data_IF_313258811178
#
_entry.id   IF_313258811178
#
_cell.length_a   1.000
_cell.length_b   1.000
_cell.length_c   1.000
_cell.angle_alpha   90.00
_cell.angle_beta   90.00
_cell.angle_gamma   90.00
#
_symmetry.space_group_name_H-M   'P 1'
#
loop_
_entity.id
_entity.type
_entity.pdbx_description
1 polymer ?
#
# COMPACT_ATOMS: atom_id res chain seq x y z
N UNK A 1 4.20 -10.01 14.07
CA UNK A 1 3.32 -9.89 12.86
C UNK A 1 4.71 -9.25 11.84
N UNK A 2 4.31 -9.39 10.48
CA UNK A 2 4.98 -9.36 9.27
C UNK A 2 4.88 -8.50 8.70
N UNK A 3 5.58 -7.37 8.71
CA UNK A 3 5.36 -6.15 7.60
C UNK A 3 6.78 -6.16 6.42
N UNK A 4 6.06 -5.78 5.46
CA UNK A 4 7.14 -6.06 4.16
C UNK A 4 7.00 -4.43 3.49
N UNK A 5 8.06 -4.19 3.10
CA UNK A 5 7.93 -3.26 1.85
C UNK A 5 8.63 -3.45 0.78
N UNK A 6 8.07 -3.46 -0.60
CA UNK A 6 8.25 -3.68 -1.70
C UNK A 6 7.83 -2.91 -2.80
N UNK A 7 8.65 -2.33 -3.36
CA UNK A 7 8.77 -1.75 -4.77
C UNK A 7 8.37 -2.77 -5.79
N UNK A 8 7.07 -2.74 -6.29
CA UNK A 8 6.27 -3.57 -7.16
C UNK A 8 6.42 -3.74 -8.92
N UNK A 9 6.98 -1.99 -8.91
CA UNK A 9 7.02 -1.61 -10.57
C UNK A 9 5.57 -2.09 -11.46
N UNK A 10 4.89 -1.45 -11.21
CA UNK A 10 3.44 -1.77 -11.25
C UNK A 10 2.77 -2.95 -10.65
N UNK A 11 1.81 -2.36 -9.83
CA UNK A 11 0.91 -3.85 -9.06
C UNK A 11 0.48 -4.61 -10.07
N UNK A 12 -0.41 -4.22 -10.95
CA UNK A 12 -0.96 -4.51 -11.79
C UNK A 12 -0.77 -5.71 -12.87
N UNK A 13 0.85 -5.49 -12.94
CA UNK A 13 1.96 -6.04 -13.87
C UNK A 13 2.63 -7.20 -13.20
N UNK A 14 2.21 -6.89 -11.90
CA UNK A 14 3.06 -7.89 -10.80
C UNK A 14 1.68 -8.57 -10.08
N UNK A 15 1.24 -8.36 -10.54
CA UNK A 15 -0.10 -8.94 -9.56
C UNK A 15 0.10 -10.77 -8.98
N UNK A 16 0.58 -11.30 -10.38
CA UNK A 16 0.58 -12.80 -9.55
C UNK A 16 1.39 -12.83 -8.60
N UNK A 17 3.00 -12.48 -9.09
CA UNK A 17 4.17 -12.41 -7.74
C UNK A 17 3.71 -11.91 -6.88
N UNK A 18 2.40 -10.71 -6.39
CA UNK A 18 2.64 -10.44 -5.34
C UNK A 18 1.61 -11.71 -4.85
N UNK A 19 0.66 -12.00 -5.27
CA UNK A 19 -0.13 -12.70 -4.59
C UNK A 19 0.33 -14.29 -4.14
N UNK A 20 1.04 -14.71 -5.11
CA UNK A 20 2.41 -15.78 -5.00
C UNK A 20 3.07 -15.49 -3.49
N UNK A 21 3.17 -14.50 -3.40
CA UNK A 21 4.18 -14.02 -2.07
C UNK A 21 3.26 -14.18 -1.14
N UNK A 22 1.84 -13.41 -0.87
CA UNK A 22 0.88 -13.61 0.14
C UNK A 22 1.09 -14.78 0.42
N UNK A 23 0.29 -15.40 -0.52
CA UNK A 23 0.16 -17.20 -0.28
C UNK A 23 1.26 -17.94 0.40
N UNK A 24 2.66 -17.79 0.37
CA UNK A 24 3.42 -18.68 0.51
C UNK A 24 3.93 -17.59 2.29
N UNK A 25 4.13 -16.31 2.09
CA UNK A 25 4.59 -16.26 3.57
C UNK A 25 3.33 -15.47 4.07
N UNK A 26 2.40 -14.94 3.82
CA UNK A 26 0.90 -14.87 4.76
C UNK A 26 1.61 -13.21 5.54
N UNK A 27 2.03 -12.22 5.05
CA UNK A 27 2.27 -11.06 5.68
C UNK A 27 1.16 -10.63 6.34
N UNK A 28 1.47 -9.51 7.13
CA UNK A 28 -0.04 -8.92 7.88
C UNK A 28 -0.16 -7.78 7.05
N UNK A 29 1.31 -6.83 6.72
CA UNK A 29 0.86 -5.69 6.07
C UNK A 29 1.78 -5.72 5.08
N UNK A 30 1.58 -5.26 3.85
CA UNK A 30 2.28 -4.92 2.71
C UNK A 30 2.75 -3.29 2.43
N UNK A 31 3.68 -2.88 1.97
CA UNK A 31 3.77 -1.28 2.03
C UNK A 31 4.24 -1.01 0.32
N UNK A 32 3.54 -1.29 -0.57
CA UNK A 32 3.96 -0.74 -1.63
C UNK A 32 4.08 0.26 -2.44
N UNK A 33 5.34 0.41 -2.79
CA UNK A 33 5.70 1.49 -3.62
C UNK A 33 5.79 1.15 -5.22
N UNK A 34 5.38 1.95 -6.18
CA UNK A 34 5.43 1.96 -7.79
C UNK A 34 4.51 1.23 -8.33
N UNK A 35 3.27 1.97 -7.76
CA UNK A 35 1.97 1.52 -8.03
C UNK A 35 1.66 1.29 -9.35
N UNK A 36 1.86 2.49 -9.74
CA UNK A 36 1.64 2.87 -11.54
C UNK A 36 0.20 2.68 -11.89
N UNK A 37 -0.83 3.02 -11.05
CA UNK A 37 -1.94 2.98 -11.33
C UNK A 37 -2.49 3.90 -10.68
N UNK A 38 -3.42 4.69 -11.02
CA UNK A 38 -5.20 4.96 -10.38
C UNK A 38 -5.73 4.38 -9.49
N UNK A 39 -6.11 4.98 -8.29
CA UNK A 39 -7.09 4.23 -7.28
C UNK A 39 -8.21 3.11 -8.05
N UNK A 40 -8.72 3.97 -9.09
CA UNK A 40 -9.52 3.39 -9.76
C UNK A 40 -9.72 1.56 -9.99
N UNK A 41 -8.01 1.84 -10.57
CA UNK A 41 -7.48 0.54 -11.56
C UNK A 41 -6.54 -0.44 -10.93
N UNK A 42 -6.39 0.17 -9.42
CA UNK A 42 -5.98 -0.82 -8.49
C UNK A 42 -6.95 -2.10 -7.84
N UNK A 43 -6.26 -3.36 -7.85
CA UNK A 43 -6.51 -4.88 -7.96
C UNK A 43 -7.34 -4.69 -6.76
N UNK A 44 -7.83 -3.91 -6.30
CA UNK A 44 -8.77 -4.34 -4.75
C UNK A 44 -8.96 -5.65 -4.30
N UNK A 45 -10.28 -5.78 -5.38
CA UNK A 45 -10.79 -7.03 -5.20
C UNK A 45 -10.21 -7.84 -5.27
N UNK A 46 -8.89 -8.31 -6.07
CA UNK A 46 -8.23 -9.10 -5.73
C UNK A 46 -7.21 -9.51 -4.29
N UNK A 47 -6.96 -7.97 -3.48
CA UNK A 47 -6.54 -8.29 -2.39
C UNK A 47 -7.83 -8.52 -1.76
N UNK A 48 -8.94 -8.21 -1.66
CA UNK A 48 -9.65 -8.78 -0.36
C UNK A 48 -9.72 -9.33 -0.35
N UNK A 49 -9.88 -10.84 -1.62
CA UNK A 49 -10.29 -11.88 -1.73
C UNK A 49 -9.24 -12.39 -1.33
N UNK A 50 -8.00 -12.28 -0.46
CA UNK A 50 -7.10 -13.08 0.52
C UNK A 50 -7.24 -12.26 1.70
N UNK A 51 -7.97 -11.31 1.99
CA UNK A 51 -8.21 -10.78 3.83
C UNK A 51 -7.54 -9.79 3.95
N UNK A 52 -7.36 -9.22 2.53
CA UNK A 52 -6.45 -7.67 2.88
C UNK A 52 -7.42 -6.31 2.37
N UNK A 53 -7.39 -5.24 3.46
CA UNK A 53 -7.86 -4.01 3.15
C UNK A 53 -7.00 -3.15 2.73
N UNK A 54 -6.83 -2.42 1.05
CA UNK A 54 -6.12 -2.00 -0.10
C UNK A 54 -6.66 -0.34 0.90
N UNK A 55 -5.61 0.48 0.72
CA UNK A 55 -5.39 2.20 1.18
C UNK A 55 -4.30 2.68 0.25
N UNK A 56 -5.14 3.38 -0.65
CA UNK A 56 -4.15 4.08 -2.13
C UNK A 56 -3.71 5.22 -2.15
N UNK A 57 -2.39 6.12 -2.58
CA UNK A 57 -2.22 6.93 -3.09
C UNK A 57 -1.83 6.96 -4.18
N UNK A 58 -2.17 7.04 -5.50
CA UNK A 58 -2.19 6.30 -6.66
C UNK A 58 -1.94 7.95 -8.06
N UNK A 59 -1.22 7.45 -8.95
CA UNK A 59 -1.56 8.31 -9.81
C UNK A 59 -1.06 7.50 -11.26
N UNK A 60 -1.64 8.22 -12.58
CA UNK A 60 -1.61 7.48 -13.53
C UNK A 60 -0.25 7.21 -14.16
N UNK A 61 0.51 6.06 -14.19
CA UNK A 61 1.78 5.89 -15.33
C UNK A 61 3.05 6.35 -14.42
N UNK A 62 2.90 7.05 -14.03
CA UNK A 62 3.99 6.80 -12.32
C UNK A 62 3.37 7.26 -10.99
N UNK A 63 5.04 6.30 -10.04
CA UNK A 63 4.76 6.70 -8.52
C UNK A 63 3.75 5.89 -8.10
N UNK A 64 3.19 6.38 -7.16
CA UNK A 64 2.18 6.07 -6.40
C UNK A 64 2.42 4.66 -5.31
N UNK A 65 1.55 4.72 -4.08
CA UNK A 65 1.91 4.07 -3.02
C UNK A 65 0.79 3.68 -2.44
N UNK A 66 0.96 2.86 -1.74
CA UNK A 66 -0.49 1.85 -0.85
C UNK A 66 -0.19 0.91 -0.16
N UNK A 67 -1.24 0.83 0.86
CA UNK A 67 -0.91 -0.06 1.98
C UNK A 67 -1.89 -1.29 1.98
N UNK A 68 -1.48 -2.11 2.10
CA UNK A 68 -2.39 -3.51 1.81
C UNK A 68 -2.43 -4.19 3.29
N UNK A 69 -3.57 -3.92 3.50
CA UNK A 69 -3.49 -4.74 5.36
C UNK A 69 -4.18 -5.85 5.50
N UNK A 70 -4.04 -6.80 6.20
CA UNK A 70 -4.98 -7.79 7.17
C UNK A 70 -5.97 -7.18 8.18
N UNK A 71 -5.33 -5.25 8.61
CA UNK A 71 -6.27 -4.88 9.44
C UNK A 71 -6.69 -3.42 8.96
N UNK A 72 -8.08 -2.79 9.31
CA UNK A 72 -8.66 -1.97 9.04
C UNK A 72 -7.40 -0.74 9.34
N UNK A 73 -7.06 0.19 9.18
CA UNK A 73 -6.58 1.18 9.71
C UNK A 73 -7.13 2.13 9.64
N UNK A 74 -6.63 3.02 10.60
CA UNK A 74 -7.21 5.00 11.20
C UNK A 74 -5.95 5.71 10.25
N UNK A 75 -7.05 6.73 10.22
CA UNK A 75 -6.52 8.26 9.78
C UNK A 75 -5.48 8.27 8.60
N UNK A 76 -6.19 7.82 7.73
CA UNK A 76 -5.03 7.44 6.39
C UNK A 76 -4.93 9.34 5.57
N UNK A 77 -3.69 9.11 5.80
CA UNK A 77 -2.91 10.80 5.06
C UNK A 77 -2.50 10.41 3.91
N UNK A 78 -2.26 11.43 3.32
CA UNK A 78 -1.79 11.65 1.35
C UNK A 78 -0.88 12.38 1.15
N UNK A 79 -1.79 13.63 2.50
CA UNK A 79 -0.94 15.14 2.65
C UNK A 79 0.02 15.47 3.48
N UNK A 80 1.10 14.34 3.59
CA UNK A 80 2.27 14.68 4.88
C UNK A 80 3.16 15.37 4.17
N UNK A 81 3.28 15.27 2.84
CA UNK A 81 4.78 16.14 2.33
C UNK A 81 3.71 17.42 1.15
N UNK A 82 3.73 18.47 1.33
CA UNK A 82 3.35 19.15 -0.24
C UNK A 82 4.04 19.26 -1.31
N UNK A 83 3.67 18.57 -2.48
CA UNK A 83 5.21 18.45 -3.45
C UNK A 83 4.01 19.32 -4.40
N UNK A 84 4.79 19.89 -5.11
CA UNK A 84 4.17 21.14 -6.41
C UNK A 84 4.21 20.64 -7.38
N UNK A 85 4.86 19.01 -7.45
CA UNK A 85 4.53 18.47 -8.44
C UNK A 85 3.53 17.31 -8.91
N UNK A 86 2.35 16.97 -7.58
CA UNK A 86 1.98 16.55 -7.55
C UNK A 86 1.52 14.87 -7.45
N UNK A 87 3.04 14.50 -7.14
CA UNK A 87 3.68 13.19 -6.96
C UNK A 87 2.90 12.38 -6.00
N UNK A 88 2.56 11.48 -5.96
CA UNK A 88 1.81 10.02 -4.95
C UNK A 88 2.97 9.13 -4.56
N UNK A 89 3.86 9.75 -3.16
CA UNK A 89 4.96 8.93 -2.83
C UNK A 89 4.86 8.66 -1.53
N UNK A 90 3.63 9.24 -0.87
CA UNK A 90 3.15 9.13 0.65
C UNK A 90 2.13 9.16 1.34
N UNK A 91 2.05 7.98 1.61
CA UNK A 91 0.83 6.83 2.71
C UNK A 91 1.23 7.24 3.66
N UNK A 92 0.43 7.59 4.65
CA UNK A 92 0.23 7.29 6.34
C UNK A 92 -0.59 6.60 6.78
N UNK A 93 -1.24 5.67 8.03
CA UNK A 93 -1.89 5.26 8.16
C UNK A 93 -1.79 4.49 9.88
N UNK A 94 -2.59 4.60 10.38
CA UNK A 94 -2.68 3.98 12.45
C UNK A 94 -3.22 2.47 12.36
N UNK A 95 -2.11 1.86 12.64
CA UNK A 95 -2.80 0.77 13.12
C UNK A 95 -2.61 0.26 14.34
N UNK A 96 -4.08 0.40 15.25
CA UNK A 96 -3.98 -0.14 17.01
C UNK A 96 -3.94 -1.36 17.24
N UNK A 97 -3.65 -1.81 18.04
CA UNK A 97 -3.00 -3.46 18.42
C UNK A 97 -3.57 -3.14 20.35
N UNK A 98 -4.51 -3.54 21.01
CA UNK A 98 -4.56 -3.61 22.39
C UNK A 98 -4.68 -1.73 22.10
N UNK A 99 -3.80 -1.47 23.47
CA UNK A 99 -3.52 0.39 23.89
C UNK A 99 -2.70 0.69 22.72
N UNK A 100 -1.78 0.12 22.21
CA UNK A 100 -0.59 0.59 21.46
C UNK A 100 -1.10 1.53 19.65
N UNK A 101 -0.73 2.12 19.57
CA UNK A 101 -0.67 2.18 18.29
C UNK A 101 0.44 2.71 17.16
N UNK A 102 0.74 2.33 15.83
CA UNK A 102 1.48 1.95 15.37
C UNK A 102 1.42 2.94 14.23
N UNK A 103 2.05 3.77 13.70
CA UNK A 103 2.12 4.56 12.76
C UNK A 103 2.73 3.74 11.82
N UNK A 104 2.06 4.23 10.48
CA UNK A 104 2.70 2.85 9.38
C UNK A 104 3.20 4.35 8.25
N UNK A 105 4.41 4.57 7.57
CA UNK A 105 4.64 5.39 6.83
C UNK A 105 5.07 4.67 5.77
N UNK A 106 4.80 5.02 4.69
CA UNK A 106 5.03 4.30 3.28
C UNK A 106 5.35 5.52 2.39
N UNK A 107 7.01 5.48 2.31
CA UNK A 107 7.42 6.43 1.22
C UNK A 107 7.97 6.00 0.24
N UNK A 108 7.95 6.46 -1.02
CA UNK A 108 8.89 5.86 -2.55
C UNK A 108 9.85 6.94 -2.58
N UNK A 109 11.22 6.63 -2.78
CA UNK A 109 12.03 7.77 -2.89
C UNK A 109 12.76 7.49 -4.55
N UNK A 110 12.36 7.72 -5.53
CA UNK A 110 12.99 7.76 -7.04
C UNK A 110 14.75 7.67 -6.93
#
# INVERSE_FOLDING_TARGET
MKIISWNVNSVRARIENIINYIKDSKPDILLLQEIKTQEENFPKDIFNDYGYVSYIFGQKSYNGVAIVSKFKLDNINTSFIKDNLKQSRIITGELSIGKKKIELINIYVP
#
